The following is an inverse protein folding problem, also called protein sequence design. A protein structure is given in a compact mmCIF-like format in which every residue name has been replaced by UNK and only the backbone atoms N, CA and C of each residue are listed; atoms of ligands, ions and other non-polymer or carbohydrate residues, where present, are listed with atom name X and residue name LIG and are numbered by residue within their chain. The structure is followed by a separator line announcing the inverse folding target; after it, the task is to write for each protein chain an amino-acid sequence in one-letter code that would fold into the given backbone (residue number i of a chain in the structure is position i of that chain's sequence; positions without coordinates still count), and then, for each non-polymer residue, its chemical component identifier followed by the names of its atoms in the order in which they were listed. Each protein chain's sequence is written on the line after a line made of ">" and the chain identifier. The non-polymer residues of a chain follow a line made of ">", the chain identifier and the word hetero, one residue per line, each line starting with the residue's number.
data_IF_285441839459
#
_entry.id   IF_285441839459
#
_cell.length_a   1.000
_cell.length_b   1.000
_cell.length_c   1.000
_cell.angle_alpha   90.00
_cell.angle_beta   90.00
_cell.angle_gamma   90.00
#
_symmetry.space_group_name_H-M   'P 1'
#
loop_
_entity.id
_entity.type
_entity.pdbx_description
1 polymer ?
#
# COMPACT_ATOMS: atom_id res chain seq x y z
N UNK A 1 32.17 23.94 -17.69
CA UNK A 1 30.65 23.71 -18.16
C UNK A 1 29.92 24.18 -16.94
N UNK A 2 29.21 25.41 -17.12
CA UNK A 2 28.33 26.32 -16.09
C UNK A 2 27.07 25.67 -16.78
N UNK A 3 26.17 25.41 -15.62
CA UNK A 3 24.42 24.75 -15.76
C UNK A 3 24.37 25.92 -14.55
N UNK A 4 23.34 26.70 -14.96
CA UNK A 4 22.32 27.45 -14.30
C UNK A 4 21.02 26.96 -14.25
N UNK A 5 20.32 26.95 -13.26
CA UNK A 5 18.78 26.34 -13.44
C UNK A 5 17.82 27.20 -13.05
N UNK A 6 16.42 27.63 -13.77
CA UNK A 6 15.94 28.87 -13.04
C UNK A 6 14.17 28.22 -13.72
N UNK A 7 13.51 28.62 -12.88
CA UNK A 7 12.13 28.17 -12.87
C UNK A 7 11.08 29.11 -13.10
N UNK A 8 10.15 28.63 -14.44
CA UNK A 8 9.42 29.65 -14.68
C UNK A 8 7.92 28.76 -15.26
N UNK A 9 6.79 29.53 -14.46
CA UNK A 9 5.43 29.01 -14.83
C UNK A 9 5.38 27.85 -16.03
N UNK A 10 5.63 26.94 -14.79
CA UNK A 10 4.81 25.47 -16.01
C UNK A 10 5.66 24.49 -16.51
N UNK A 11 6.77 24.92 -16.21
CA UNK A 11 7.94 23.70 -17.39
C UNK A 11 9.39 24.07 -17.04
N UNK A 12 10.15 22.63 -16.46
CA UNK A 12 12.23 22.59 -17.02
C UNK A 12 12.27 22.91 -17.90
N UNK A 13 13.02 23.97 -18.00
CA UNK A 13 13.84 24.25 -19.45
C UNK A 13 15.19 24.42 -18.77
N UNK A 14 15.93 23.46 -19.72
CA UNK A 14 17.24 23.34 -19.72
C UNK A 14 18.02 24.30 -20.92
N UNK A 15 18.97 25.28 -20.66
CA UNK A 15 19.46 25.87 -21.72
C UNK A 15 21.26 25.48 -21.89
N UNK A 16 21.66 24.77 -22.62
CA UNK A 16 22.82 24.13 -22.96
C UNK A 16 23.65 25.48 -23.68
N UNK A 17 24.40 26.34 -23.54
CA UNK A 17 25.31 27.00 -24.68
C UNK A 17 26.14 26.23 -25.32
N UNK A 18 26.49 25.65 -26.60
CA UNK A 18 27.42 25.39 -27.66
C UNK A 18 27.64 26.52 -28.49
N UNK A 19 28.78 26.83 -28.62
CA UNK A 19 29.14 27.52 -30.19
C UNK A 19 29.11 27.13 -31.25
N UNK A 20 28.80 27.71 -32.45
CA UNK A 20 27.90 27.19 -33.64
C UNK A 20 27.11 26.19 -33.65
N UNK A 21 26.12 27.04 -34.44
CA UNK A 21 25.26 26.14 -35.75
C UNK A 21 23.93 26.52 -35.10
N UNK A 22 22.78 26.93 -36.46
CA UNK A 22 21.31 27.50 -35.57
C UNK A 22 20.36 26.10 -36.18
N UNK A 23 19.67 24.92 -35.02
CA UNK A 23 19.11 23.99 -35.74
C UNK A 23 17.35 24.12 -35.18
N UNK A 24 16.30 24.60 -36.16
CA UNK A 24 15.15 24.60 -35.63
C UNK A 24 14.48 23.51 -35.52
N UNK A 25 14.59 22.76 -34.08
CA UNK A 25 13.88 21.30 -33.93
C UNK A 25 12.48 22.05 -33.25
N UNK A 26 11.57 21.48 -34.31
CA UNK A 26 10.08 21.26 -34.04
C UNK A 26 10.05 19.61 -33.63
N UNK A 27 10.07 20.16 -32.02
CA UNK A 27 9.30 18.35 -31.56
C UNK A 27 7.91 18.39 -31.81
N UNK A 28 8.06 17.49 -33.36
CA UNK A 28 7.13 16.50 -33.14
C UNK A 28 7.36 15.59 -32.38
N UNK A 29 6.11 15.09 -31.38
CA UNK A 29 6.63 13.38 -30.88
C UNK A 29 5.98 12.71 -32.36
N UNK A 30 6.98 12.04 -32.58
CA UNK A 30 6.50 10.72 -33.69
C UNK A 30 6.24 9.68 -32.38
N UNK A 31 5.20 9.09 -32.74
CA UNK A 31 4.87 7.54 -32.20
C UNK A 31 5.91 7.13 -32.71
N UNK A 32 6.76 6.27 -31.51
CA UNK A 32 7.93 5.52 -32.03
C UNK A 32 7.31 3.97 -32.25
N UNK A 33 7.04 3.59 -33.46
CA UNK A 33 6.23 2.23 -34.34
C UNK A 33 7.48 1.67 -34.49
N UNK A 34 8.39 0.83 -32.99
CA UNK A 34 8.83 0.14 -33.03
C UNK A 34 7.98 -1.72 -33.71
N UNK A 35 8.01 -1.38 -35.01
CA UNK A 35 7.42 -2.96 -35.24
C UNK A 35 8.91 -3.59 -35.92
N UNK A 36 8.70 -4.44 -34.80
CA UNK A 36 10.01 -5.42 -34.85
C UNK A 36 9.20 -6.97 -35.36
N UNK A 37 9.26 -7.93 -36.25
CA UNK A 37 8.11 -9.33 -36.11
C UNK A 37 9.00 -10.17 -35.50
N UNK A 38 8.19 -11.13 -34.70
CA UNK A 38 8.70 -11.98 -34.14
C UNK A 38 8.27 -12.99 -32.91
N UNK A 39 7.25 -12.90 -32.70
CA UNK A 39 6.58 -13.38 -31.61
C UNK A 39 5.59 -12.31 -31.17
N UNK A 40 3.85 -12.71 -30.67
CA UNK A 40 3.08 -12.07 -30.26
C UNK A 40 3.60 -11.52 -28.76
N UNK A 41 4.92 -10.46 -28.40
CA UNK A 41 4.67 -10.28 -27.01
C UNK A 41 3.28 -9.42 -26.33
N UNK A 42 2.77 -9.59 -25.48
CA UNK A 42 1.43 -8.76 -25.16
C UNK A 42 1.74 -8.02 -23.53
N UNK A 43 1.50 -6.60 -24.28
CA UNK A 43 1.80 -5.65 -22.95
C UNK A 43 0.44 -5.63 -22.25
N UNK A 44 0.28 -5.34 -20.81
CA UNK A 44 -0.50 -5.58 -19.91
C UNK A 44 0.05 -4.13 -18.99
N UNK A 45 -1.96 -3.92 -18.28
CA UNK A 45 -1.27 -3.03 -16.91
C UNK A 45 -2.04 -3.52 -15.70
N UNK A 46 -1.21 -3.13 -14.78
CA UNK A 46 -1.83 -3.13 -13.53
C UNK A 46 -2.46 -2.24 -12.94
N UNK A 47 -3.43 -1.83 -12.08
CA UNK A 47 -3.68 -0.89 -11.28
C UNK A 47 -4.19 -1.48 -9.69
N UNK A 48 -3.84 -0.93 -8.70
CA UNK A 48 -4.63 -0.78 -7.41
C UNK A 48 -5.22 0.52 -6.66
N UNK A 49 -6.20 0.18 -6.32
CA UNK A 49 -6.68 1.35 -6.05
C UNK A 49 -6.78 1.27 -4.55
N UNK A 50 -6.42 1.97 -3.65
CA UNK A 50 -7.42 2.33 -1.95
C UNK A 50 -9.26 2.91 -2.46
N UNK A 51 -9.84 2.51 -1.26
CA UNK A 51 -11.24 3.32 -1.64
C UNK A 51 -11.34 4.69 -2.39
N UNK A 52 -10.21 5.42 -2.61
CA UNK A 52 -10.08 7.02 -2.69
C UNK A 52 -10.04 7.47 -3.99
N UNK A 53 -11.03 7.83 -5.23
CA UNK A 53 -11.29 7.80 -6.72
C UNK A 53 -10.26 8.41 -7.13
N UNK A 54 -9.65 9.66 -6.26
CA UNK A 54 -8.33 10.53 -6.78
C UNK A 54 -7.15 9.89 -7.18
N UNK A 55 -7.12 8.73 -6.92
CA UNK A 55 -5.75 7.60 -7.78
C UNK A 55 -5.71 6.82 -8.37
N UNK A 56 -7.12 6.54 -9.02
CA UNK A 56 -7.40 5.98 -10.16
C UNK A 56 -7.18 6.74 -11.59
N UNK A 57 -7.83 7.57 -11.56
CA UNK A 57 -7.38 7.91 -12.70
C UNK A 57 -5.81 8.86 -13.26
N UNK A 58 -5.01 8.93 -11.91
CA UNK A 58 -3.44 9.16 -12.41
C UNK A 58 -3.02 7.91 -12.82
N UNK A 59 -3.09 6.68 -12.43
CA UNK A 59 -2.79 5.31 -12.97
C UNK A 59 -3.46 4.82 -14.39
N UNK A 60 -4.38 5.52 -14.74
CA UNK A 60 -5.12 5.44 -15.93
C UNK A 60 -4.86 5.87 -16.98
N UNK A 61 -4.13 7.10 -16.60
CA UNK A 61 -3.70 8.14 -17.83
C UNK A 61 -2.39 7.60 -18.03
N UNK A 62 -1.83 7.09 -17.05
CA UNK A 62 -0.13 6.94 -17.15
C UNK A 62 0.03 5.68 -18.23
N UNK A 63 -0.71 4.52 -17.81
CA UNK A 63 -1.19 3.75 -18.73
C UNK A 63 -1.64 3.26 -20.11
N UNK A 64 -2.48 4.51 -20.06
CA UNK A 64 -3.12 4.57 -21.94
C UNK A 64 -2.00 5.67 -22.77
N UNK A 65 -1.35 6.63 -21.79
CA UNK A 65 0.28 7.17 -22.42
C UNK A 65 1.37 6.18 -22.56
N UNK A 66 0.67 4.85 -22.32
CA UNK A 66 1.80 3.62 -22.96
C UNK A 66 1.60 3.03 -24.19
N UNK A 67 -0.15 3.42 -24.45
CA UNK A 67 -0.92 2.52 -25.48
C UNK A 67 -1.29 1.31 -25.02
N UNK A 68 -1.33 1.18 -23.61
CA UNK A 68 -2.01 -0.34 -23.55
C UNK A 68 -3.61 -0.53 -23.60
N UNK A 69 -4.35 -0.89 -24.16
CA UNK A 69 -5.96 -0.96 -24.35
C UNK A 69 -6.50 -1.71 -22.82
N UNK A 70 -7.61 -1.06 -22.68
CA UNK A 70 -8.29 -1.32 -21.74
C UNK A 70 -8.93 -2.75 -21.24
N UNK A 71 -8.86 -3.53 -22.23
CA UNK A 71 -8.96 -4.66 -21.89
C UNK A 71 -7.61 -5.37 -21.52
N UNK A 72 -7.06 -5.02 -21.62
CA UNK A 72 -5.59 -5.26 -20.99
C UNK A 72 -5.22 -4.82 -19.76
N UNK A 73 -5.76 -3.98 -19.02
CA UNK A 73 -5.82 -3.05 -17.94
C UNK A 73 -6.46 -4.13 -16.80
N UNK A 74 -5.59 -4.40 -15.87
CA UNK A 74 -6.30 -5.11 -14.49
C UNK A 74 -6.36 -4.35 -13.32
N UNK A 75 -7.77 -3.97 -12.51
CA UNK A 75 -7.67 -3.38 -11.48
C UNK A 75 -8.38 -3.72 -10.21
N UNK A 76 -7.65 -3.52 -9.29
CA UNK A 76 -8.20 -4.57 -8.31
C UNK A 76 -8.25 -2.79 -7.02
N UNK A 77 -10.12 -2.52 -6.40
CA UNK A 77 -10.57 -1.94 -5.65
C UNK A 77 -10.39 -2.38 -4.11
N UNK A 78 -9.64 -1.67 -3.36
CA UNK A 78 -9.34 -2.54 -2.24
C UNK A 78 -9.66 -1.43 -1.09
N UNK A 79 -10.55 -1.85 -0.19
CA UNK A 79 -11.05 -1.27 1.19
C UNK A 79 -10.20 -2.17 2.37
N UNK A 80 -9.69 -1.57 3.11
CA UNK A 80 -9.03 -1.97 4.59
C UNK A 80 -9.24 -3.19 4.51
N UNK A 81 -9.31 -4.07 5.73
CA UNK A 81 -8.48 -5.73 6.42
C UNK A 81 -8.46 -6.90 4.87
N UNK A 82 -9.30 -6.76 3.94
CA UNK A 82 -9.08 -7.71 3.23
C UNK A 82 -8.18 -7.55 2.05
N UNK A 83 -7.49 -8.49 1.99
CA UNK A 83 -6.23 -8.64 0.74
C UNK A 83 -6.81 -9.11 -0.05
N UNK A 84 -7.97 -9.06 -0.97
CA UNK A 84 -8.41 -9.93 -2.43
C UNK A 84 -7.67 -9.25 -2.92
N UNK A 85 -7.20 -9.94 -4.30
CA UNK A 85 -6.79 -9.33 -5.73
C UNK A 85 -7.09 -10.35 -6.61
N UNK A 86 -8.13 -10.48 -7.23
CA UNK A 86 -8.94 -10.77 -8.25
C UNK A 86 -8.70 -10.91 -9.23
N UNK A 87 -8.69 -9.64 -9.56
CA UNK A 87 -8.59 -9.16 -10.95
C UNK A 87 -6.46 -9.84 -11.33
N UNK A 88 -5.24 -9.21 -10.38
CA UNK A 88 -4.40 -9.50 -10.37
C UNK A 88 -3.87 -10.97 -10.27
N UNK A 89 -5.05 -12.19 -9.66
CA UNK A 89 -5.01 -12.97 -9.88
C UNK A 89 -4.74 -13.94 -11.42
N UNK A 90 -6.03 -13.35 -11.99
CA UNK A 90 -6.37 -13.15 -13.39
C UNK A 90 -5.11 -12.92 -14.54
N UNK A 91 -4.54 -11.86 -14.23
CA UNK A 91 -3.52 -11.46 -15.30
C UNK A 91 -2.86 -12.61 -15.17
N UNK A 92 -1.86 -12.81 -13.58
CA UNK A 92 -1.12 -13.48 -13.73
C UNK A 92 -1.48 -14.85 -14.32
N UNK A 93 -2.56 -16.03 -14.18
CA UNK A 93 -2.88 -16.49 -15.03
C UNK A 93 -2.78 -16.48 -16.23
N UNK A 94 -3.25 -15.18 -16.73
CA UNK A 94 -2.82 -15.03 -18.53
C UNK A 94 -1.64 -14.51 -19.26
N UNK A 95 -0.39 -14.10 -18.09
CA UNK A 95 0.88 -13.28 -18.90
C UNK A 95 1.39 -14.88 -19.14
N UNK A 96 2.35 -14.58 -20.20
CA UNK A 96 3.71 -15.35 -20.98
C UNK A 96 4.51 -15.24 -20.91
N UNK A 97 5.39 -16.00 -20.95
CA UNK A 97 6.97 -15.42 -20.93
C UNK A 97 7.23 -14.73 -21.87
N UNK A 98 8.06 -13.64 -21.88
CA UNK A 98 7.93 -12.36 -22.41
C UNK A 98 6.96 -11.45 -22.97
N UNK A 99 6.04 -11.34 -21.83
CA UNK A 99 5.00 -10.42 -21.76
C UNK A 99 5.17 -9.68 -21.46
N UNK A 100 4.51 -8.31 -20.90
CA UNK A 100 4.99 -6.88 -20.60
C UNK A 100 4.33 -6.47 -19.39
N UNK A 101 4.31 -6.44 -18.39
CA UNK A 101 3.58 -5.74 -17.05
C UNK A 101 4.26 -4.09 -16.90
N UNK A 102 2.96 -3.29 -16.96
CA UNK A 102 3.26 -2.01 -16.69
C UNK A 102 2.60 -1.66 -15.47
N UNK A 103 3.14 -1.06 -14.22
CA UNK A 103 2.59 -0.82 -12.99
C UNK A 103 2.75 0.42 -12.90
N UNK A 104 2.10 1.23 -12.21
CA UNK A 104 2.47 3.08 -12.12
C UNK A 104 4.15 3.06 -10.79
N UNK A 105 3.69 2.22 -10.10
CA UNK A 105 4.67 1.72 -8.64
C UNK A 105 4.85 0.42 -7.97
N UNK A 106 5.82 0.84 -7.06
CA UNK A 106 6.18 -1.08 -6.88
C UNK A 106 5.19 -1.53 -5.89
N UNK A 107 4.94 -0.79 -4.95
CA UNK A 107 3.36 -0.78 -4.18
C UNK A 107 2.38 -1.44 -4.33
N UNK A 108 2.02 -1.49 -5.50
CA UNK A 108 1.02 -2.28 -6.31
C UNK A 108 0.85 -3.64 -5.94
N UNK A 109 2.19 -4.02 -6.12
CA UNK A 109 2.21 -5.51 -6.05
C UNK A 109 2.05 -6.29 -4.63
N UNK A 110 2.07 -5.24 -3.93
CA UNK A 110 1.47 -5.93 -2.24
C UNK A 110 1.87 -4.82 -1.22
N UNK A 111 0.82 -5.35 -0.13
CA UNK A 111 1.10 -4.80 1.22
C UNK A 111 2.36 -4.29 2.12
N UNK A 112 3.02 -5.43 1.86
CA UNK A 112 4.69 -5.49 2.36
C UNK A 112 5.98 -5.87 1.28
N UNK A 113 6.79 -5.69 1.47
CA UNK A 113 7.84 -5.82 1.60
C UNK A 113 8.31 -7.19 0.36
N UNK A 114 8.07 -7.60 1.89
CA UNK A 114 8.01 -9.58 1.58
C UNK A 114 7.25 -9.82 0.64
N UNK A 115 6.14 -9.42 0.57
CA UNK A 115 5.06 -9.89 -0.44
C UNK A 115 5.26 -9.27 -1.69
N UNK A 116 5.88 -7.84 -1.76
CA UNK A 116 6.50 -7.19 -3.25
C UNK A 116 7.12 -8.33 -3.91
N UNK A 117 8.46 -8.54 -2.74
CA UNK A 117 9.26 -9.61 -3.62
C UNK A 117 9.07 -10.93 -4.15
N UNK A 118 8.20 -11.58 -3.41
CA UNK A 118 7.31 -12.66 -3.79
C UNK A 118 6.39 -12.16 -5.29
N UNK A 119 5.95 -11.50 -5.45
CA UNK A 119 5.23 -11.33 -6.62
C UNK A 119 6.17 -10.58 -7.81
N UNK A 120 7.37 -10.22 -7.33
CA UNK A 120 8.43 -9.79 -8.37
C UNK A 120 8.92 -11.03 -8.65
N UNK A 121 9.57 -12.19 -7.86
CA UNK A 121 10.34 -13.06 -8.18
C UNK A 121 9.37 -13.90 -8.74
N UNK A 122 7.85 -14.28 -8.67
CA UNK A 122 6.94 -15.04 -9.20
C UNK A 122 6.83 -14.42 -10.81
N UNK A 123 6.80 -13.12 -11.09
CA UNK A 123 5.94 -12.67 -11.94
C UNK A 123 7.74 -12.60 -12.98
N UNK A 124 9.09 -12.54 -12.69
CA UNK A 124 10.28 -12.30 -13.42
C UNK A 124 10.72 -14.00 -13.69
N UNK A 125 10.62 -14.62 -12.55
CA UNK A 125 11.75 -16.06 -12.42
C UNK A 125 10.86 -17.15 -12.56
N UNK A 126 9.32 -17.02 -12.09
CA UNK A 126 8.58 -18.55 -12.84
C UNK A 126 7.96 -17.91 -13.79
N UNK A 127 7.64 -16.89 -13.92
CA UNK A 127 6.45 -16.75 -15.39
C UNK A 127 7.20 -16.22 -16.10
N UNK A 128 8.60 -15.55 -16.38
CA UNK A 128 9.41 -15.30 -17.29
C UNK A 128 9.32 -14.06 -18.01
N UNK A 129 7.87 -13.21 -17.21
CA UNK A 129 7.65 -11.47 -17.60
C UNK A 129 8.38 -10.89 -17.18
N UNK A 130 8.37 -9.37 -18.34
CA UNK A 130 8.88 -8.10 -18.12
C UNK A 130 7.91 -7.38 -17.45
N UNK A 131 8.63 -6.67 -16.33
CA UNK A 131 7.76 -5.20 -14.87
C UNK A 131 8.74 -4.26 -15.67
N UNK A 132 7.76 -3.42 -15.69
CA UNK A 132 8.04 -2.18 -15.78
C UNK A 132 7.42 -0.90 -14.94
N UNK A 133 8.20 -0.23 -13.74
CA UNK A 133 7.79 0.83 -13.33
C UNK A 133 7.70 1.76 -13.50
N UNK A 134 6.86 2.94 -13.99
CA UNK A 134 6.61 4.00 -14.57
C UNK A 134 7.49 5.18 -13.40
N UNK A 135 6.80 4.83 -12.21
CA UNK A 135 7.83 5.83 -11.41
C UNK A 135 9.49 5.94 -10.85
N UNK A 136 9.70 4.38 -11.11
CA UNK A 136 10.65 4.20 -10.77
C UNK A 136 11.58 3.64 -12.42
N UNK A 137 12.05 3.91 -13.23
CA UNK A 137 12.79 3.19 -14.60
C UNK A 137 14.18 2.69 -13.99
N UNK A 138 14.38 2.35 -12.92
CA UNK A 138 15.65 1.33 -12.22
C UNK A 138 14.90 0.11 -12.39
N UNK A 139 13.62 -0.01 -12.12
CA UNK A 139 13.10 -1.43 -12.37
C UNK A 139 12.27 -1.30 -13.22
N UNK A 140 13.22 -1.60 -14.66
CA UNK A 140 12.84 -2.00 -16.08
C UNK A 140 13.32 -3.16 -16.26
N UNK A 141 12.53 -4.15 -15.97
CA UNK A 141 13.71 -5.63 -16.54
C UNK A 141 13.78 -5.68 -17.68
N UNK A 142 13.62 -4.58 -18.88
CA UNK A 142 13.58 -4.72 -20.15
C UNK A 142 14.98 -4.34 -20.49
N UNK A 143 15.66 -3.15 -19.93
CA UNK A 143 16.61 -2.61 -20.05
C UNK A 143 18.07 -3.41 -19.45
N UNK A 144 18.37 -4.63 -19.74
CA UNK A 144 19.32 -5.20 -19.13
C UNK A 144 18.54 -7.02 -19.12
N UNK A 145 18.07 -7.36 -20.32
CA UNK A 145 18.14 -9.07 -19.96
C UNK A 145 19.32 -9.89 -19.56
N UNK A 146 20.31 -9.53 -19.68
CA UNK A 146 21.51 -9.49 -19.12
C UNK A 146 21.71 -9.50 -17.49
N UNK A 147 22.74 -10.59 -17.01
CA UNK A 147 22.29 -11.01 -15.54
C UNK A 147 22.88 -9.45 -14.60
N UNK A 148 23.32 -8.77 -15.08
CA UNK A 148 23.05 -7.22 -14.53
C UNK A 148 22.08 -6.43 -13.95
N UNK A 149 21.27 -6.24 -15.55
CA UNK A 149 20.32 -5.87 -15.05
C UNK A 149 19.37 -6.65 -13.96
N UNK A 150 18.79 -7.74 -13.70
CA UNK A 150 18.33 -8.36 -13.13
C UNK A 150 18.98 -8.23 -11.52
N UNK A 151 20.14 -8.04 -11.62
CA UNK A 151 20.87 -7.78 -9.92
C UNK A 151 20.70 -6.45 -9.74
N UNK A 152 21.01 -5.85 -10.71
CA UNK A 152 20.52 -4.31 -10.33
C UNK A 152 19.06 -4.20 -9.73
N UNK A 153 17.68 -4.85 -10.66
CA UNK A 153 16.45 -5.16 -9.49
C UNK A 153 16.60 -5.65 -8.60
N UNK A 154 17.06 -6.19 -8.21
CA UNK A 154 17.15 -7.24 -6.57
C UNK A 154 17.62 -6.80 -5.74
N UNK A 155 18.63 -5.72 -6.42
CA UNK A 155 19.62 -4.79 -5.14
C UNK A 155 18.33 -3.76 -4.89
N UNK A 156 17.99 -2.88 -5.60
CA UNK A 156 16.95 -2.14 -5.28
C UNK A 156 16.01 -2.54 -4.77
N UNK A 157 15.66 -3.33 -4.76
CA UNK A 157 14.39 -3.98 -3.67
C UNK A 157 14.90 -4.76 -2.98
N UNK A 158 16.03 -5.29 -2.73
CA UNK A 158 16.24 -5.42 -1.04
C UNK A 158 16.88 -3.87 -0.22
N UNK A 159 17.37 -2.94 -0.79
CA UNK A 159 17.57 -1.48 -0.05
C UNK A 159 16.29 -1.08 0.26
N UNK A 160 15.12 -1.12 -0.95
CA UNK A 160 14.20 -0.47 -0.51
C UNK A 160 13.22 -1.58 0.90
N UNK A 161 13.39 -3.01 1.08
CA UNK A 161 12.66 -3.41 1.83
C UNK A 161 13.69 -3.45 3.15
N UNK A 162 15.05 -3.28 2.75
CA UNK A 162 15.57 -2.50 4.12
C UNK A 162 15.46 -1.02 5.02
N UNK A 163 15.19 -0.41 4.12
CA UNK A 163 14.97 0.96 4.46
C UNK A 163 13.37 1.62 5.00
N UNK A 164 12.32 0.50 4.23
CA UNK A 164 11.22 0.86 4.78
C UNK A 164 10.89 -0.04 6.00
N UNK A 165 11.76 -1.32 6.80
CA UNK A 165 11.62 -1.94 7.40
C UNK A 165 12.70 -0.81 8.96
N UNK A 166 13.28 -0.18 8.87
CA UNK A 166 13.74 0.10 9.43
C UNK A 166 13.13 1.52 10.15
N UNK A 167 12.23 2.12 8.96
CA UNK A 167 11.23 3.18 9.22
C UNK A 167 10.36 2.61 10.13
N UNK A 168 9.61 1.69 10.06
CA UNK A 168 8.82 0.62 10.63
C UNK A 168 8.80 0.76 11.73
N UNK A 169 10.33 0.33 12.45
CA UNK A 169 10.61 -0.26 13.64
C UNK A 169 11.08 1.49 14.07
N UNK A 170 11.30 2.00 13.59
CA UNK A 170 11.85 3.83 13.74
C UNK A 170 10.79 4.30 14.53
N UNK A 171 9.13 4.22 14.05
CA UNK A 171 7.96 4.95 14.39
C UNK A 171 7.13 3.85 15.59
N UNK A 172 7.70 2.50 15.62
CA UNK A 172 7.35 1.53 16.59
C UNK A 172 8.20 2.17 17.90
N UNK A 173 9.21 2.35 18.14
CA UNK A 173 10.24 2.71 19.10
C UNK A 173 10.02 4.07 19.69
N UNK A 174 9.45 5.02 18.64
CA UNK A 174 9.40 6.44 19.15
C UNK A 174 8.04 6.11 19.58
N UNK A 175 6.78 5.32 19.42
CA UNK A 175 5.95 5.38 19.64
C UNK A 175 5.64 4.55 21.14
N UNK A 176 6.27 3.37 21.68
CA UNK A 176 6.46 3.08 22.54
C UNK A 176 7.33 4.13 24.03
N UNK A 177 8.26 4.62 23.31
CA UNK A 177 9.03 5.90 24.19
C UNK A 177 8.18 7.15 24.24
N UNK A 178 7.07 6.99 23.27
CA UNK A 178 6.19 8.37 23.69
C UNK A 178 5.09 7.57 24.40
N UNK A 179 4.66 6.44 24.49
CA UNK A 179 3.56 5.80 25.67
C UNK A 179 4.20 5.39 27.01
N UNK A 180 5.72 5.38 26.97
CA UNK A 180 6.30 4.84 28.40
C UNK A 180 6.40 6.68 28.66
N UNK A 181 6.77 7.40 28.00
CA UNK A 181 7.02 8.94 28.97
C UNK A 181 5.54 9.63 29.00
N UNK A 182 4.31 9.43 28.55
CA UNK A 182 3.02 9.47 28.49
C UNK A 182 2.08 8.78 29.89
N UNK A 183 2.73 7.27 30.43
CA UNK A 183 2.56 6.63 31.66
C UNK A 183 3.20 7.17 33.02
N UNK A 184 4.45 7.76 32.24
CA UNK A 184 5.72 7.72 33.53
C UNK A 184 4.67 9.29 33.94
N UNK A 185 3.80 10.00 32.97
CA UNK A 185 3.05 11.67 33.21
C UNK A 185 2.25 11.68 33.63
N UNK A 186 1.61 10.08 33.93
CA UNK A 186 0.09 9.69 34.60
C UNK A 186 -0.95 9.70 33.95
N UNK A 187 -1.13 10.04 32.29
CA UNK A 187 -2.05 9.55 31.77
C UNK A 187 -2.13 8.17 31.29
N UNK A 188 -3.38 8.10 31.75
CA UNK A 188 -4.62 6.50 31.53
C UNK A 188 -4.54 6.83 30.13
N UNK A 189 -4.48 5.32 29.91
CA UNK A 189 -4.59 4.99 28.26
C UNK A 189 -5.97 4.03 27.92
N UNK A 190 -6.27 4.20 27.25
CA UNK A 190 -7.50 3.49 27.15
C UNK A 190 -8.86 3.92 27.44
N UNK A 191 -9.93 2.99 26.99
CA UNK A 191 -11.10 3.97 27.02
C UNK A 191 -11.94 4.23 28.46
N UNK A 192 -12.06 5.96 28.55
CA UNK A 192 -12.90 5.65 30.57
C UNK A 192 -13.72 4.59 31.00
N UNK A 193 -13.65 4.98 32.04
CA UNK A 193 -14.83 3.44 32.31
C UNK A 193 -15.96 4.34 32.63
N UNK A 194 -16.85 3.68 32.56
CA UNK A 194 -18.48 3.65 31.97
C UNK A 194 -18.35 3.71 33.93
N UNK A 195 -19.19 4.72 34.80
CA UNK A 195 -19.62 4.50 36.02
C UNK A 195 -20.83 3.56 36.09
N UNK A 196 -21.05 3.42 37.26
CA UNK A 196 -21.90 2.01 37.82
C UNK A 196 -23.15 2.86 37.81
N UNK A 197 -24.24 2.62 37.13
CA UNK A 197 -25.75 2.91 37.94
C UNK A 197 -26.31 2.75 39.12
N UNK A 198 -27.05 3.95 39.46
CA UNK A 198 -27.53 4.18 40.77
C UNK A 198 -27.83 2.67 41.90
N UNK A 199 -28.44 1.82 40.80
CA UNK A 199 -29.12 0.47 41.04
C UNK A 199 -28.13 -0.38 41.23
N UNK A 200 -26.83 -0.53 40.98
CA UNK A 200 -26.08 -1.68 40.28
C UNK A 200 -26.08 -2.29 42.33
N UNK A 201 -25.60 -1.66 42.94
CA UNK A 201 -25.28 -2.47 44.66
C UNK A 201 -26.89 -3.26 45.01
N UNK A 202 -27.87 -2.64 44.41
CA UNK A 202 -28.90 -3.42 45.04
C UNK A 202 -29.20 -4.38 44.12
N UNK A 203 -29.18 -4.44 42.85
CA UNK A 203 -29.04 -5.32 41.62
C UNK A 203 -28.22 -6.55 42.37
N UNK A 204 -27.27 -6.08 42.15
CA UNK A 204 -26.45 -7.36 42.59
C UNK A 204 -26.52 -7.95 43.66
N UNK A 205 -26.79 -7.71 44.66
CA UNK A 205 -27.19 -8.35 46.13
C UNK A 205 -28.37 -9.11 45.55
N UNK A 206 -29.06 -8.78 45.09
CA UNK A 206 -30.27 -9.48 44.65
C UNK A 206 -30.08 -10.28 43.77
N UNK A 207 -29.16 -10.27 42.78
CA UNK A 207 -28.61 -11.30 41.80
C UNK A 207 -27.85 -12.10 41.94
N UNK A 208 -26.80 -12.09 43.47
CA UNK A 208 -26.31 -12.93 44.08
C UNK A 208 -27.00 -13.46 44.79
N UNK A 209 -28.44 -12.86 46.07
CA UNK A 209 -29.33 -13.63 46.71
C UNK A 209 -29.81 -14.45 45.69
N UNK A 210 -29.84 -15.36 44.29
CA UNK A 210 -30.45 -15.69 43.56
C UNK A 210 -31.65 -15.32 43.11
N UNK A 211 -32.31 -13.76 43.70
CA UNK A 211 -33.42 -13.40 43.45
C UNK A 211 -34.26 -13.17 42.34
N UNK A 212 -33.09 -13.28 41.35
CA UNK A 212 -33.03 -12.60 39.75
C UNK A 212 -31.89 -13.45 38.93
N UNK A 213 -31.72 -13.46 37.73
CA UNK A 213 -30.98 -14.25 36.72
C UNK A 213 -30.28 -13.41 36.17
N UNK A 214 -28.76 -13.33 35.90
CA UNK A 214 -27.93 -12.42 35.16
C UNK A 214 -28.67 -11.68 34.31
N UNK A 215 -29.30 -12.08 33.73
CA UNK A 215 -29.83 -11.49 32.22
C UNK A 215 -30.87 -10.11 32.78
N UNK A 216 -31.86 -10.24 33.80
CA UNK A 216 -32.22 -9.63 34.42
C UNK A 216 -31.72 -8.55 35.41
N UNK A 217 -31.12 -8.74 36.11
CA UNK A 217 -29.61 -7.72 36.46
C UNK A 217 -29.36 -6.69 35.64
N UNK A 218 -28.84 -7.64 34.58
CA UNK A 218 -27.99 -6.65 33.51
C UNK A 218 -28.97 -5.90 32.41
N UNK A 219 -30.21 -6.00 32.32
CA UNK A 219 -31.23 -5.41 31.93
C UNK A 219 -31.89 -4.16 33.01
N UNK A 220 -31.75 -4.47 34.30
CA UNK A 220 -31.84 -3.48 35.23
C UNK A 220 -31.16 -2.53 35.16
N UNK A 221 -29.83 -2.34 35.12
CA UNK A 221 -28.86 -1.80 34.74
C UNK A 221 -28.62 -1.26 33.84
N UNK A 222 -29.25 -1.36 32.57
CA UNK A 222 -29.39 -1.10 31.37
C UNK A 222 -27.89 -1.07 30.59
N UNK A 223 -27.55 -2.64 30.73
CA UNK A 223 -26.36 -2.76 30.23
C UNK A 223 -25.76 -4.51 29.36
N UNK A 224 -25.24 -4.58 28.64
CA UNK A 224 -25.05 -5.98 28.22
C UNK A 224 -24.72 -6.96 29.35
N UNK A 225 -24.89 -8.59 29.31
CA UNK A 225 -24.60 -9.63 30.67
C UNK A 225 -23.32 -9.64 30.75
N UNK A 226 -22.70 -9.72 29.99
CA UNK A 226 -20.97 -9.45 30.18
C UNK A 226 -20.45 -8.20 30.46
N UNK A 227 -21.10 -7.14 30.88
CA UNK A 227 -20.85 -5.99 31.19
C UNK A 227 -20.87 -6.26 32.40
N UNK A 228 -21.98 -6.25 32.92
CA UNK A 228 -22.62 -6.22 34.32
C UNK A 228 -21.80 -7.27 34.61
N UNK A 229 -21.78 -8.80 35.00
CA UNK A 229 -20.87 -9.45 35.19
C UNK A 229 -19.66 -9.36 35.40
N UNK A 230 -18.22 -8.68 34.42
CA UNK A 230 -17.27 -8.06 34.65
C UNK A 230 -17.10 -7.38 35.73
N UNK A 231 -18.47 -6.26 35.92
CA UNK A 231 -18.27 -4.91 36.69
C UNK A 231 -18.57 -5.55 38.00
N UNK A 232 -19.34 -6.61 38.52
CA UNK A 232 -20.04 -7.30 39.46
C UNK A 232 -18.52 -8.18 39.98
N UNK A 233 -17.87 -8.85 39.34
CA UNK A 233 -16.42 -9.47 39.66
C UNK A 233 -15.52 -8.79 39.99
N UNK A 234 -15.49 -7.31 39.35
CA UNK A 234 -14.51 -6.34 39.91
C UNK A 234 -14.88 -5.93 40.98
N UNK A 235 -16.08 -5.42 41.35
CA UNK A 235 -16.71 -4.80 42.60
C UNK A 235 -16.37 -5.89 44.04
N UNK A 236 -16.47 -7.04 43.56
CA UNK A 236 -16.47 -8.30 44.69
C UNK A 236 -14.88 -8.45 44.80
N UNK A 237 -13.87 -8.11 44.44
CA UNK A 237 -12.43 -8.50 43.94
C UNK A 237 -11.83 -7.01 44.54
N UNK A 238 -12.27 -6.04 44.71
CA UNK A 238 -11.72 -4.42 45.27
C UNK A 238 -12.20 -4.28 46.79
N UNK A 239 -13.16 -4.98 46.54
CA UNK A 239 -13.32 -5.29 48.37
C UNK A 239 -12.92 -6.71 49.08
#
# INVERSE_FOLDING_TARGET
>A
MRITIYKTAGSWKFRFFSCAGRFHLFFASLPCILSGKGGDFLEYGYIRVSSTDQNEDRQLIALHGKGIPDNRIYMDKQSGKDFNRPKYKRLVRRVKQGDLLYILSIDRLGRNYREIQEQWRLLTQEKGIDICVLDMPLLDTRQGKDLMGTFIADLVLQILSFVAQSERESIRKRQAEGIAAAKARGVKFGRPPVPLPGNFYEVHRAWRGKKMTLRQAAEACGMPEGTFYAKAVKFEKAD
#
